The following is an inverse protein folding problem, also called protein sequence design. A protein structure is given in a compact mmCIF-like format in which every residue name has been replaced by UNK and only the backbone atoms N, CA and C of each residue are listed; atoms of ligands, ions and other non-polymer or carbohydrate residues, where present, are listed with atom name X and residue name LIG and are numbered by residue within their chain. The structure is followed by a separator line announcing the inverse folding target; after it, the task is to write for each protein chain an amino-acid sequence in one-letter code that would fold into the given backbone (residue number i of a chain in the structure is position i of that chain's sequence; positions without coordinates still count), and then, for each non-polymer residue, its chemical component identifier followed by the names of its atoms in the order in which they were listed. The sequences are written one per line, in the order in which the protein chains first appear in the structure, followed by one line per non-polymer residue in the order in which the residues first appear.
data_IF_612829036566
#
_entry.id   IF_612829036566
#
_cell.length_a   1.000
_cell.length_b   1.000
_cell.length_c   1.000
_cell.angle_alpha   90.00
_cell.angle_beta   90.00
_cell.angle_gamma   90.00
#
_symmetry.space_group_name_H-M   'P 1'
#
loop_
_entity.id
_entity.type
_entity.pdbx_description
1 polymer ?
#
# COMPACT_ATOMS: atom_id res chain seq x y z
N UNK A 1 -4.01 -12.72 1.35
CA UNK A 1 -2.89 -12.07 1.30
C UNK A 1 -2.83 -10.49 0.95
N UNK A 2 -3.72 -9.71 0.41
CA UNK A 2 -3.60 -8.17 0.34
C UNK A 2 -4.14 -7.82 1.69
N UNK A 3 -5.17 -8.58 2.27
CA UNK A 3 -5.39 -7.49 3.27
C UNK A 3 -4.18 -7.70 4.63
N UNK A 4 -3.59 -8.92 4.33
CA UNK A 4 -2.22 -9.03 5.51
C UNK A 4 -1.21 -7.62 5.08
N UNK A 5 -1.07 -7.74 3.93
CA UNK A 5 0.40 -6.82 3.10
C UNK A 5 -0.26 -5.39 3.71
N UNK A 6 -1.58 -4.94 3.64
CA UNK A 6 -2.23 -3.63 3.79
C UNK A 6 -2.13 -3.38 5.43
N UNK A 7 -2.24 -4.31 5.98
CA UNK A 7 -2.24 -4.40 7.43
C UNK A 7 -1.11 -4.20 8.10
N UNK A 8 0.22 -4.94 7.69
CA UNK A 8 1.36 -4.51 8.06
C UNK A 8 1.77 -3.12 7.19
N UNK A 9 1.32 -2.91 6.30
CA UNK A 9 1.68 -1.51 5.55
C UNK A 9 1.52 -0.31 6.35
N UNK A 10 0.00 -0.37 7.21
CA UNK A 10 -0.48 1.01 8.13
C UNK A 10 0.61 0.42 9.48
N UNK A 11 1.51 -0.34 9.31
CA UNK A 11 2.14 -0.50 10.42
C UNK A 11 3.32 0.80 10.35
N UNK A 12 3.90 1.01 9.57
CA UNK A 12 5.25 1.04 8.44
C UNK A 12 5.41 2.86 9.51
N UNK A 13 6.50 3.21 10.46
CA UNK A 13 7.04 4.51 10.84
C UNK A 13 8.19 4.11 10.57
N UNK A 14 8.90 5.61 10.11
CA UNK A 14 8.20 6.86 9.77
C UNK A 14 7.17 6.49 8.46
N UNK A 15 5.99 7.10 8.24
CA UNK A 15 4.81 7.12 7.77
C UNK A 15 5.94 7.76 5.91
N UNK A 16 6.88 7.03 5.52
CA UNK A 16 7.75 7.59 4.26
C UNK A 16 7.67 6.76 2.92
N UNK A 17 7.62 7.28 2.19
CA UNK A 17 7.88 5.95 0.48
C UNK A 17 8.61 4.99 0.72
N UNK A 18 10.06 5.14 1.01
CA UNK A 18 11.20 4.53 1.48
C UNK A 18 10.91 3.35 1.50
N UNK A 19 10.58 3.45 3.63
CA UNK A 19 9.88 2.01 4.26
C UNK A 19 8.92 1.09 3.75
N UNK A 20 7.87 1.95 2.71
CA UNK A 20 6.92 1.32 2.56
C UNK A 20 7.03 0.59 1.52
N UNK A 21 8.00 0.98 0.24
CA UNK A 21 8.25 0.33 -0.63
C UNK A 21 9.01 -0.76 -0.57
N UNK A 22 10.14 -0.38 0.53
CA UNK A 22 11.21 -1.83 0.96
C UNK A 22 9.78 -2.95 1.58
N UNK A 23 9.24 -2.83 2.24
CA UNK A 23 7.99 -3.32 3.35
C UNK A 23 7.09 -4.34 1.53
N UNK A 24 7.26 -3.48 1.05
CA UNK A 24 6.69 -3.83 -0.68
C UNK A 24 7.62 -4.99 -0.60
N UNK A 25 8.76 -4.82 -1.39
CA UNK A 25 9.33 -5.49 -1.73
C UNK A 25 10.00 -7.07 -1.21
N UNK A 26 10.26 -6.72 -0.10
CA UNK A 26 10.42 -7.88 1.41
C UNK A 26 9.56 -8.95 1.45
N UNK A 27 7.70 -8.12 1.52
CA UNK A 27 7.03 -8.77 1.55
C UNK A 27 6.60 -9.99 0.18
N UNK A 28 7.00 -9.15 -0.51
CA UNK A 28 6.48 -9.64 -2.71
C UNK A 28 7.51 -11.03 -2.44
N UNK A 29 8.60 -10.84 -2.03
CA UNK A 29 10.00 -11.61 -2.51
C UNK A 29 9.72 -12.98 -1.29
N UNK A 30 9.17 -12.77 0.43
CA UNK A 30 9.15 -13.82 1.01
C UNK A 30 8.05 -14.72 0.21
N UNK A 31 7.03 -14.03 -0.27
CA UNK A 31 5.20 -14.63 -0.80
C UNK A 31 5.64 -15.12 -1.74
N UNK A 32 6.70 -15.06 -2.82
CA UNK A 32 6.97 -15.05 -3.85
C UNK A 32 6.11 -14.92 -4.92
N UNK A 33 5.76 -13.20 -4.77
CA UNK A 33 4.28 -12.97 -5.20
C UNK A 33 5.34 -11.34 -6.52
N UNK A 34 4.90 -11.05 -7.21
CA UNK A 34 5.14 -9.90 -8.29
C UNK A 34 4.95 -8.77 -7.37
N UNK A 35 5.80 -7.78 -7.46
CA UNK A 35 5.48 -6.50 -6.81
C UNK A 35 4.41 -5.62 -7.36
N UNK A 36 4.25 -5.79 -8.75
CA UNK A 36 3.02 -5.09 -9.55
C UNK A 36 1.38 -5.96 -8.42
N UNK A 37 1.49 -6.59 -8.26
CA UNK A 37 0.33 -7.68 -7.26
C UNK A 37 0.09 -6.91 -6.11
N UNK A 38 0.85 -5.74 -5.29
CA UNK A 38 0.85 -5.25 -4.04
C UNK A 38 1.04 -3.92 -4.66
N UNK A 39 1.34 -2.99 -5.99
CA UNK A 39 1.17 -1.68 -5.85
C UNK A 39 0.36 -1.42 -6.78
N UNK A 40 -0.35 -1.99 -7.45
CA UNK A 40 -1.63 -2.23 -8.51
C UNK A 40 -2.78 -1.84 -7.43
N UNK A 41 -3.11 -2.62 -6.59
CA UNK A 41 -4.79 -2.68 -5.85
C UNK A 41 -4.34 -0.83 -4.91
N UNK A 42 -3.04 -1.04 -4.83
CA UNK A 42 -3.23 -0.06 -3.51
C UNK A 42 -3.11 1.37 -4.81
N UNK A 43 -2.67 1.41 -5.85
CA UNK A 43 -2.64 2.16 -6.94
C UNK A 43 -4.01 2.80 -7.23
N UNK A 44 -4.74 1.45 -7.44
CA UNK A 44 -6.57 2.01 -7.70
C UNK A 44 -7.39 1.98 -6.42
N UNK A 45 -6.97 1.76 -5.21
CA UNK A 45 -7.93 2.16 -4.27
C UNK A 45 -7.41 3.28 -3.59
N UNK A 46 -6.12 4.05 -4.42
CA UNK A 46 -5.54 5.46 -3.72
C UNK A 46 -5.75 6.77 -4.92
N UNK A 47 -5.83 6.02 -6.38
CA UNK A 47 -5.59 7.06 -7.47
C UNK A 47 -7.15 7.11 -8.22
N UNK A 48 -7.84 5.68 -7.85
CA UNK A 48 -8.70 5.22 -8.71
C UNK A 48 -8.23 5.50 -10.57
N UNK A 49 -6.82 5.49 -10.80
CA UNK A 49 -6.36 5.43 -12.16
C UNK A 49 -5.05 4.29 -12.29
N UNK A 50 -4.91 3.82 -13.60
CA UNK A 50 -3.52 3.01 -13.70
C UNK A 50 -2.64 3.50 -13.15
N UNK A 51 -2.39 4.82 -13.89
CA UNK A 51 -1.02 5.17 -13.84
C UNK A 51 -0.77 6.65 -13.33
N UNK A 52 0.03 6.78 -12.35
CA UNK A 52 0.27 8.06 -11.31
C UNK A 52 1.35 8.31 -11.20
N UNK A 53 2.39 9.38 -10.20
CA UNK A 53 3.50 8.92 -9.92
C UNK A 53 3.79 7.95 -9.04
N UNK A 54 4.92 7.88 -8.12
CA UNK A 54 5.27 6.58 -7.54
C UNK A 54 4.40 6.22 -5.83
N UNK A 55 3.42 5.05 -6.47
CA UNK A 55 2.23 5.27 -5.43
C UNK A 55 2.73 5.16 -3.93
N UNK A 56 3.92 5.00 -3.35
CA UNK A 56 4.11 4.67 -1.99
C UNK A 56 4.91 6.67 -2.00
N UNK A 57 5.07 7.14 -2.57
CA UNK A 57 5.07 8.65 -2.64
C UNK A 57 3.81 9.34 -2.25
N UNK A 58 2.46 8.64 -3.03
CA UNK A 58 1.31 9.08 -2.99
C UNK A 58 1.10 8.47 -1.57
N UNK A 59 0.73 7.58 -0.84
CA UNK A 59 0.60 7.15 0.33
C UNK A 59 1.22 7.72 1.70
N UNK A 60 2.53 8.49 1.22
CA UNK A 60 2.98 8.97 2.11
C UNK A 60 2.32 10.28 2.15
N UNK A 61 2.25 11.27 0.57
CA UNK A 61 1.84 12.77 0.97
C UNK A 61 -0.16 12.18 1.57
N UNK A 62 -0.44 11.62 1.12
CA UNK A 62 -1.90 11.54 1.96
C UNK A 62 -1.89 11.25 3.07
N UNK A 63 -0.93 10.61 3.63
CA UNK A 63 -1.06 10.23 5.37
C UNK A 63 -1.38 9.19 5.60
N UNK A 64 -1.66 8.08 6.82
CA UNK A 64 -1.46 6.90 7.24
C UNK A 64 -3.28 6.91 7.07
N UNK A 65 -3.89 7.92 7.71
CA UNK A 65 -5.32 8.16 8.19
C UNK A 65 -6.40 8.29 6.94
N UNK A 66 -5.63 8.76 5.77
CA UNK A 66 -6.64 8.80 4.38
C UNK A 66 -6.06 7.78 3.71
N UNK A 67 -5.17 6.81 4.00
CA UNK A 67 -4.79 5.22 2.78
C UNK A 67 -5.85 4.62 3.85
N UNK A 68 -5.55 4.36 5.04
CA UNK A 68 -6.15 3.46 5.68
C UNK A 68 -7.83 3.91 5.48
N UNK A 69 -8.59 4.36 5.74
CA UNK A 69 -9.59 5.39 4.93
C UNK A 69 -10.33 4.20 3.47
N UNK A 70 -9.56 4.97 2.67
CA UNK A 70 -9.66 4.14 0.84
C UNK A 70 -9.50 2.78 0.90
N UNK A 71 -8.56 2.39 2.08
CA UNK A 71 -8.39 0.81 1.90
C UNK A 71 -9.67 -0.05 3.00
N UNK A 72 -10.07 0.49 3.83
CA UNK A 72 -11.13 0.18 4.27
C UNK A 72 -12.41 0.13 3.62
N UNK A 73 -12.38 1.26 2.92
CA UNK A 73 -13.78 1.16 1.63
C UNK A 73 -13.56 0.11 1.19
N UNK A 74 -12.48 -0.15 0.68
CA UNK A 74 -12.97 -1.49 -0.41
C UNK A 74 -12.53 -2.87 0.07
N UNK A 75 -12.58 -2.76 1.37
CA UNK A 75 -12.65 -4.47 2.23
C UNK A 75 -11.12 -4.65 2.20
N UNK A 76 -10.21 -3.89 2.09
CA UNK A 76 -8.71 -4.44 1.96
C UNK A 76 -7.77 -3.79 3.40
N UNK A 77 -8.73 -3.71 4.31
CA UNK A 77 -8.39 -3.56 6.15
C UNK A 77 -9.39 -3.53 6.45
N UNK A 78 -9.61 -3.30 7.86
CA UNK A 78 -10.63 -3.61 8.71
C UNK A 78 -10.49 -2.32 8.84
N UNK A 79 -11.97 -1.59 9.46
CA UNK A 79 -12.28 -0.27 9.69
C UNK A 79 -11.54 0.40 10.65
#
# INVERSE_FOLDING_TARGET
MLRSFFGELLKIDPWEAEPMEELARNWAAEKDVKMKKLAMPLRWALTGVKVSPGIFEVAEYLGRDEVRQRLAHYGLVEA
#
